data_IF_171466470881
#
_entry.id   IF_171466470881
#
_cell.length_a   1.000
_cell.length_b   1.000
_cell.length_c   1.000
_cell.angle_alpha   90.00
_cell.angle_beta   90.00
_cell.angle_gamma   90.00
#
_symmetry.space_group_name_H-M   'P 1'
#
loop_
_entity.id
_entity.type
_entity.pdbx_description
1 polymer ?
#
# COMPACT_ATOMS: atom_id res chain seq x y z
N UNK A 1 16.25 3.19 29.60
CA UNK A 1 15.80 4.10 28.18
C UNK A 1 15.99 2.80 27.26
N UNK A 2 14.68 1.85 26.72
CA UNK A 2 14.87 1.48 25.72
C UNK A 2 14.73 2.12 24.49
N UNK A 3 16.11 1.62 23.62
CA UNK A 3 16.09 2.15 22.30
C UNK A 3 15.11 2.39 21.29
N UNK A 4 14.08 2.51 20.44
CA UNK A 4 13.12 2.59 19.63
C UNK A 4 13.92 1.37 18.52
N UNK A 5 14.83 1.27 18.61
CA UNK A 5 15.78 0.19 17.53
C UNK A 5 15.49 -1.28 17.85
N UNK A 6 15.40 -1.49 19.15
CA UNK A 6 15.24 -2.56 19.57
C UNK A 6 14.07 -3.24 19.28
N UNK A 7 13.06 -1.95 19.81
CA UNK A 7 11.16 -2.69 19.47
C UNK A 7 11.40 -2.71 17.76
N UNK A 8 11.91 -2.02 16.89
CA UNK A 8 12.02 -1.70 15.77
C UNK A 8 12.41 -3.28 14.84
N UNK A 9 13.91 -3.69 15.86
CA UNK A 9 14.55 -4.92 15.09
C UNK A 9 13.87 -6.14 15.45
N UNK A 10 13.29 -6.29 16.47
CA UNK A 10 12.38 -7.66 17.20
C UNK A 10 10.87 -7.81 16.33
N UNK A 11 10.16 -6.78 15.99
CA UNK A 11 9.27 -6.74 15.43
C UNK A 11 9.20 -7.09 13.51
N UNK A 12 10.52 -5.81 12.69
CA UNK A 12 11.10 -6.88 11.35
C UNK A 12 11.19 -8.48 11.44
N UNK A 13 12.50 -9.15 12.44
CA UNK A 13 12.34 -10.32 12.34
C UNK A 13 11.05 -11.35 12.69
N UNK A 14 10.13 -10.75 13.57
CA UNK A 14 8.58 -11.00 14.02
C UNK A 14 8.05 -11.13 12.85
N UNK A 15 7.79 -10.56 11.89
CA UNK A 15 7.09 -9.97 10.92
C UNK A 15 8.00 -11.21 9.41
N UNK A 16 9.12 -11.32 9.47
CA UNK A 16 10.19 -11.58 8.24
C UNK A 16 9.66 -13.45 8.77
N UNK A 17 9.86 -13.81 10.05
CA UNK A 17 9.33 -15.20 10.12
C UNK A 17 8.04 -15.51 10.01
N UNK A 18 6.85 -14.21 10.23
CA UNK A 18 5.76 -14.60 10.08
C UNK A 18 5.69 -14.96 8.53
N UNK A 19 5.92 -13.93 7.94
CA UNK A 19 5.89 -14.22 6.37
C UNK A 19 6.58 -14.89 5.59
N UNK A 20 8.27 -15.72 6.32
CA UNK A 20 8.73 -16.51 5.80
C UNK A 20 7.60 -18.28 6.30
N UNK A 21 7.03 -18.30 7.43
CA UNK A 21 6.18 -19.30 8.12
C UNK A 21 5.18 -19.35 6.87
N UNK A 22 4.26 -18.63 6.99
CA UNK A 22 3.50 -18.47 6.39
C UNK A 22 3.11 -18.47 4.50
N UNK A 23 4.38 -18.51 4.08
CA UNK A 23 4.61 -19.18 2.54
C UNK A 23 5.01 -20.96 2.70
N UNK A 24 5.37 -21.34 3.54
CA UNK A 24 5.59 -22.99 3.55
C UNK A 24 4.45 -23.29 4.36
N UNK A 25 3.43 -22.90 5.24
CA UNK A 25 2.57 -23.57 5.67
C UNK A 25 1.66 -23.94 4.82
N UNK A 26 1.51 -25.18 4.43
CA UNK A 26 -0.11 -25.68 3.67
C UNK A 26 -1.37 -25.72 4.55
N UNK A 27 -2.44 -24.82 4.52
CA UNK A 27 -3.43 -25.43 5.65
C UNK A 27 -4.22 -25.70 4.63
N UNK A 28 -5.68 -26.78 5.24
CA UNK A 28 -6.70 -26.76 4.39
C UNK A 28 -7.45 -25.59 3.80
N UNK A 29 -7.78 -25.27 2.66
CA UNK A 29 -8.35 -24.43 2.28
C UNK A 29 -9.69 -24.16 2.81
N UNK A 30 -10.19 -23.12 2.96
CA UNK A 30 -12.00 -23.08 4.16
C UNK A 30 -12.25 -22.37 2.69
N UNK A 31 -12.91 -22.78 1.95
CA UNK A 31 -13.89 -21.84 1.22
C UNK A 31 -15.26 -21.67 1.67
N UNK A 32 -15.51 -20.18 2.07
CA UNK A 32 -16.71 -19.63 2.36
C UNK A 32 -17.32 -19.01 1.29
N UNK A 33 -18.54 -20.15 0.76
CA UNK A 33 -19.57 -19.11 0.11
C UNK A 33 -20.77 -18.32 0.72
N UNK A 34 -20.66 -16.84 -0.18
CA UNK A 34 -21.01 -16.16 -0.09
C UNK A 34 -22.37 -15.45 -1.25
N UNK A 35 -23.49 -15.58 -1.38
CA UNK A 35 -24.37 -14.96 -2.69
C UNK A 35 -24.42 -13.58 -2.24
N UNK A 36 -23.67 -12.94 -3.01
CA UNK A 36 -24.46 -11.06 -3.01
C UNK A 36 -24.62 -10.97 -4.85
N UNK A 37 -25.24 -10.13 -4.93
CA UNK A 37 -25.81 -9.58 -6.11
C UNK A 37 -26.39 -11.04 -6.60
N UNK A 38 -26.74 -12.05 -6.49
CA UNK A 38 -27.28 -13.36 -7.13
C UNK A 38 -26.17 -13.65 -7.68
N UNK A 39 -24.64 -13.72 -7.59
CA UNK A 39 -24.19 -14.34 -8.34
C UNK A 39 -23.51 -14.97 -6.80
N UNK A 40 -22.36 -16.49 -7.09
CA UNK A 40 -21.74 -16.79 -5.42
C UNK A 40 -20.39 -16.57 -6.25
N UNK A 41 -20.06 -15.88 -4.91
CA UNK A 41 -18.24 -15.38 -4.28
C UNK A 41 -18.20 -16.67 -3.51
N UNK A 42 -16.82 -17.44 -3.75
CA UNK A 42 -16.17 -17.93 -2.98
C UNK A 42 -14.77 -17.42 -2.36
N UNK A 43 -15.39 -16.72 -0.91
CA UNK A 43 -13.95 -15.93 -0.78
C UNK A 43 -13.39 -17.25 0.17
N UNK A 44 -11.63 -17.78 -0.39
CA UNK A 44 -11.35 -18.77 -0.02
C UNK A 44 -10.41 -18.17 1.88
N UNK A 45 -10.74 -18.69 2.44
CA UNK A 45 -10.10 -18.47 3.54
C UNK A 45 -8.88 -19.13 3.69
N UNK A 46 -7.74 -18.68 3.58
CA UNK A 46 -6.52 -19.11 3.40
C UNK A 46 -5.51 -19.33 4.40
N UNK A 47 -4.74 -19.72 4.79
CA UNK A 47 -4.22 -19.84 5.96
C UNK A 47 -2.54 -18.44 5.63
N UNK A 48 -2.38 -18.52 4.21
CA UNK A 48 -1.39 -17.03 3.29
C UNK A 48 -2.08 -15.62 4.17
N UNK A 49 -3.77 -15.32 4.03
CA UNK A 49 -4.39 -14.36 4.69
C UNK A 49 -4.22 -14.25 6.10
N UNK A 50 -4.63 -15.37 6.68
CA UNK A 50 -4.30 -15.48 8.49
C UNK A 50 -2.65 -15.05 8.82
N UNK A 51 -2.07 -15.69 8.01
CA UNK A 51 -0.77 -15.50 8.63
C UNK A 51 -0.18 -13.87 7.92
N UNK A 52 -0.50 -13.44 6.93
CA UNK A 52 -0.34 -12.05 6.23
C UNK A 52 -1.07 -10.89 7.50
N UNK A 53 -2.19 -11.42 7.64
CA UNK A 53 -3.01 -10.17 8.73
C UNK A 53 -2.15 -10.32 10.17
N UNK A 54 -1.77 -11.60 11.06
CA UNK A 54 -1.03 -11.58 11.83
C UNK A 54 0.56 -11.04 11.63
N UNK A 55 1.42 -10.94 10.39
CA UNK A 55 2.12 -10.26 9.97
C UNK A 55 1.95 -8.67 10.42
N UNK A 56 0.77 -8.37 9.68
CA UNK A 56 0.73 -7.36 10.16
C UNK A 56 -0.05 -6.31 11.22
N UNK A 57 -0.23 -7.23 12.22
CA UNK A 57 -0.22 -6.99 13.45
C UNK A 57 0.79 -6.63 14.00
N UNK A 58 1.75 -7.51 13.42
CA UNK A 58 3.22 -7.43 14.17
C UNK A 58 3.52 -6.24 13.84
N UNK A 59 4.17 -5.83 12.91
CA UNK A 59 4.79 -5.21 11.84
C UNK A 59 3.92 -3.56 12.30
N UNK A 60 2.43 -3.35 13.03
CA UNK A 60 1.62 -2.18 13.36
C UNK A 60 2.24 -1.90 14.77
N UNK A 61 2.32 -3.27 15.66
CA UNK A 61 2.13 -3.38 17.19
C UNK A 61 4.05 -2.80 17.63
N UNK A 62 4.81 -3.47 16.81
CA UNK A 62 6.21 -3.25 16.85
C UNK A 62 6.48 -1.56 16.41
N UNK A 63 5.69 -1.11 15.34
CA UNK A 63 5.93 0.26 15.32
C UNK A 63 5.53 1.30 16.34
N UNK A 64 3.93 0.77 16.76
CA UNK A 64 3.53 1.40 17.62
C UNK A 64 4.51 1.32 19.22
N UNK A 65 5.10 0.24 19.87
CA UNK A 65 6.05 0.17 20.69
C UNK A 65 7.24 1.15 21.00
N UNK A 66 7.95 1.25 19.16
CA UNK A 66 8.72 1.99 19.47
C UNK A 66 8.13 3.65 18.97
N UNK A 67 7.43 3.92 18.55
CA UNK A 67 7.10 5.38 18.85
C UNK A 67 6.45 5.87 19.84
N UNK A 68 5.78 4.53 20.77
CA UNK A 68 5.43 5.20 22.17
C UNK A 68 6.76 5.36 22.85
N UNK A 69 7.93 5.20 22.02
CA UNK A 69 9.16 5.60 23.38
C UNK A 69 9.48 7.07 23.00
N UNK A 70 8.87 8.17 22.05
CA UNK A 70 9.34 8.94 21.08
C UNK A 70 9.78 10.06 22.54
N UNK A 71 10.37 10.88 22.85
CA UNK A 71 10.48 12.08 23.96
C UNK A 71 9.83 12.83 24.12
N UNK A 72 8.30 12.87 22.90
CA UNK A 72 7.93 14.33 22.68
C UNK A 72 6.25 13.61 23.09
N UNK A 73 5.73 13.26 24.57
CA UNK A 73 4.43 12.11 24.15
C UNK A 73 3.03 12.99 23.37
N UNK A 74 3.12 14.07 23.74
CA UNK A 74 1.66 15.09 23.40
C UNK A 74 1.36 15.10 21.91
N UNK A 75 2.54 14.32 20.75
CA UNK A 75 2.07 14.42 19.47
C UNK A 75 1.68 12.83 19.26
N UNK A 76 1.49 11.91 20.42
CA UNK A 76 1.27 10.46 19.87
C UNK A 76 -0.27 9.86 20.46
N UNK A 77 -0.99 11.12 19.77
CA UNK A 77 -2.86 10.52 20.24
C UNK A 77 -3.08 10.04 19.67
N UNK A 78 -2.81 9.19 18.18
CA UNK A 78 -3.27 8.64 17.03
C UNK A 78 -2.76 7.79 16.30
N UNK A 79 -1.72 7.10 17.02
CA UNK A 79 -0.56 6.04 16.06
C UNK A 79 -1.18 5.31 15.10
N UNK A 80 -2.37 4.78 14.89
CA UNK A 80 -2.80 4.07 14.33
C UNK A 80 -2.83 4.26 12.72
N UNK A 81 -2.53 6.07 12.73
CA UNK A 81 -2.19 6.40 11.53
C UNK A 81 -0.93 5.97 10.85
N UNK A 82 0.00 5.53 11.01
CA UNK A 82 1.21 4.88 10.67
C UNK A 82 1.31 3.80 10.12
N UNK A 83 -0.11 2.98 10.63
CA UNK A 83 0.02 1.69 10.41
C UNK A 83 -0.26 0.91 8.55
N UNK A 84 -0.77 2.36 8.17
CA UNK A 84 -0.96 1.83 6.73
C UNK A 84 -0.03 1.32 5.78
N UNK A 85 1.02 1.93 5.58
CA UNK A 85 2.12 1.68 4.90
C UNK A 85 3.12 0.43 5.21
N UNK A 86 2.90 0.60 6.44
CA UNK A 86 3.83 -1.29 6.90
C UNK A 86 3.16 -2.27 6.78
N UNK A 87 1.74 -2.18 6.93
CA UNK A 87 1.01 -2.73 6.40
C UNK A 87 0.52 -3.22 5.18
N UNK A 88 0.58 -2.35 4.20
CA UNK A 88 0.50 -2.56 2.98
C UNK A 88 1.45 -2.76 1.92
N UNK A 89 2.70 -3.16 3.01
CA UNK A 89 4.31 -3.65 2.32
C UNK A 89 3.94 -5.30 2.59
N UNK A 90 3.77 -5.47 3.86
CA UNK A 90 3.24 -6.97 4.23
C UNK A 90 2.30 -7.48 3.84
N UNK A 91 1.28 -6.98 3.32
CA UNK A 91 0.62 -7.57 2.35
C UNK A 91 0.32 -8.07 0.91
N UNK A 92 1.61 -6.96 0.55
CA UNK A 92 2.25 -7.10 -0.73
C UNK A 92 2.87 -8.31 -0.87
N UNK A 93 3.57 -8.56 0.60
CA UNK A 93 5.06 -9.69 -0.01
C UNK A 93 4.07 -10.85 0.35
N UNK A 94 2.96 -10.97 1.62
CA UNK A 94 2.45 -11.98 1.74
C UNK A 94 1.79 -12.61 0.19
N UNK A 95 1.44 -11.88 -0.63
CA UNK A 95 0.98 -12.26 -2.02
C UNK A 95 2.00 -12.62 -2.71
N UNK A 96 3.05 -11.88 -2.82
CA UNK A 96 4.35 -12.40 -3.85
C UNK A 96 5.36 -13.72 -3.44
N UNK A 97 5.58 -14.08 -2.07
CA UNK A 97 6.05 -15.21 -1.22
C UNK A 97 5.83 -16.26 -1.99
N UNK A 98 4.35 -16.62 -2.59
CA UNK A 98 3.99 -18.14 -2.53
C UNK A 98 4.18 -18.25 -4.17
N UNK A 99 3.81 -17.01 -4.68
CA UNK A 99 4.21 -16.96 -6.17
C UNK A 99 5.69 -17.18 -6.63
N UNK A 100 6.69 -17.34 -5.83
CA UNK A 100 7.76 -16.99 -6.21
C UNK A 100 8.32 -18.50 -7.18
N UNK A 101 8.88 -18.37 -8.32
CA UNK A 101 8.99 -19.64 -9.15
C UNK A 101 10.28 -20.23 -8.27
N UNK A 102 11.39 -19.71 -8.12
CA UNK A 102 12.84 -20.32 -7.60
C UNK A 102 13.02 -19.50 -5.84
N UNK A 103 13.95 -20.13 -5.22
CA UNK A 103 14.00 -19.67 -4.08
C UNK A 103 14.97 -18.94 -3.76
N UNK A 104 15.85 -18.47 -5.11
CA UNK A 104 16.28 -16.89 -5.22
C UNK A 104 15.51 -15.71 -5.45
N UNK A 105 14.50 -16.19 -6.01
CA UNK A 105 13.45 -14.99 -5.51
C UNK A 105 12.66 -15.03 -4.85
N UNK A 106 12.51 -16.26 -3.92
CA UNK A 106 11.84 -15.94 -2.93
C UNK A 106 12.87 -15.41 -1.96
N UNK A 107 14.01 -15.67 -1.33
CA UNK A 107 14.96 -15.10 -0.51
C UNK A 107 14.83 -13.71 -1.33
N UNK A 108 15.28 -13.34 -2.49
CA UNK A 108 15.05 -12.36 -2.28
C UNK A 108 13.99 -11.04 -2.32
N UNK A 109 13.06 -11.43 -2.61
CA UNK A 109 11.41 -10.49 -2.08
C UNK A 109 11.33 -10.74 -0.88
N UNK A 110 11.78 -11.60 0.41
CA UNK A 110 12.03 -11.22 1.77
C UNK A 110 13.56 -10.44 2.42
N UNK A 111 14.30 -10.48 1.73
CA UNK A 111 14.96 -9.53 2.17
C UNK A 111 14.90 -8.21 1.18
N UNK A 112 14.52 -8.11 0.32
CA UNK A 112 13.65 -6.71 -0.06
C UNK A 112 12.47 -6.27 0.89
N UNK A 113 11.68 -7.08 0.80
CA UNK A 113 10.58 -6.97 2.09
C UNK A 113 10.73 -5.91 3.58
N UNK A 114 12.22 -6.50 3.86
CA UNK A 114 12.94 -6.71 5.17
C UNK A 114 13.46 -5.10 5.22
N UNK A 115 14.43 -4.77 4.13
CA UNK A 115 14.44 -3.47 3.86
C UNK A 115 13.34 -2.46 3.74
N UNK A 116 12.88 -2.85 2.81
CA UNK A 116 11.43 -1.57 2.98
C UNK A 116 10.89 -1.58 4.27
N UNK A 117 10.58 -2.67 4.71
CA UNK A 117 9.78 -2.55 6.51
C UNK A 117 11.15 -1.63 7.33
N UNK A 118 12.06 -1.90 7.25
CA UNK A 118 13.08 -1.32 7.86
C UNK A 118 13.23 -0.13 7.74
N UNK A 119 13.02 0.83 6.14
CA UNK A 119 13.03 1.97 5.65
C UNK A 119 11.51 2.48 5.89
N UNK A 120 10.90 2.02 5.96
CA UNK A 120 9.27 2.84 6.49
C UNK A 120 9.24 2.70 7.72
N UNK A 121 9.77 1.95 8.61
CA UNK A 121 9.66 2.16 10.19
C UNK A 121 10.15 2.71 10.63
N UNK A 122 11.61 3.03 10.26
CA UNK A 122 12.44 4.43 10.47
C UNK A 122 12.10 5.50 9.98
N UNK A 123 11.78 5.77 8.58
CA UNK A 123 11.16 6.83 8.34
C UNK A 123 10.35 7.29 8.68
N UNK A 124 8.66 6.04 9.20
CA UNK A 124 7.69 7.14 9.64
C UNK A 124 8.17 7.58 11.32
N UNK A 125 9.12 6.68 11.78
CA UNK A 125 9.41 7.26 13.57
C UNK A 125 10.09 8.81 13.22
N UNK A 126 10.66 8.88 12.34
CA UNK A 126 11.65 10.55 12.24
C UNK A 126 10.27 11.42 11.21
N UNK A 127 9.37 10.96 11.24
CA UNK A 127 8.37 11.67 10.63
C UNK A 127 7.57 12.50 11.99
N UNK A 128 7.44 12.09 12.86
CA UNK A 128 6.84 12.05 14.29
C UNK A 128 6.91 13.70 14.83
N UNK A 129 8.11 14.55 14.26
CA UNK A 129 8.57 15.88 14.44
C UNK A 129 8.57 16.40 13.64
N UNK A 130 7.78 17.30 12.59
CA UNK A 130 8.23 18.35 11.84
C UNK A 130 9.32 18.80 11.89
N UNK A 131 9.88 19.20 13.23
CA UNK A 131 11.04 20.31 13.43
C UNK A 131 12.29 19.72 13.25
N UNK A 132 12.39 18.32 13.27
CA UNK A 132 13.79 17.49 13.00
C UNK A 132 14.62 17.59 11.51
N UNK A 133 15.76 17.56 11.67
CA UNK A 133 16.71 17.75 10.13
C UNK A 133 16.27 16.40 9.14
N UNK A 134 15.85 15.26 9.77
CA UNK A 134 15.66 14.19 9.25
C UNK A 134 14.15 14.15 8.38
N UNK A 135 13.17 15.13 8.90
CA UNK A 135 11.68 15.34 8.83
C UNK A 135 11.78 15.05 6.73
N UNK A 136 12.19 15.99 6.10
CA UNK A 136 12.18 16.35 4.79
C UNK A 136 12.49 14.63 4.13
N UNK A 137 13.81 13.98 4.35
CA UNK A 137 14.52 12.99 3.71
C UNK A 137 13.42 11.19 3.99
N UNK A 138 13.06 11.46 5.34
CA UNK A 138 12.00 10.66 5.92
C UNK A 138 10.81 10.23 4.84
N UNK A 139 10.09 11.80 4.86
CA UNK A 139 8.95 11.90 4.24
C UNK A 139 9.28 11.42 2.66
N UNK A 140 9.75 11.70 1.62
CA UNK A 140 10.69 11.84 0.62
C UNK A 140 10.53 10.04 0.49
N UNK A 141 11.14 9.09 1.76
CA UNK A 141 11.24 8.12 1.69
C UNK A 141 10.15 7.42 1.60
N UNK A 142 9.26 7.41 2.55
CA UNK A 142 7.85 7.26 2.66
C UNK A 142 7.13 7.18 1.11
N UNK A 143 7.04 8.14 0.24
CA UNK A 143 6.55 8.64 -0.73
C UNK A 143 6.52 7.89 -1.85
N UNK A 144 8.30 7.68 -1.85
CA UNK A 144 9.28 6.63 -2.38
C UNK A 144 7.91 5.29 -2.48
N UNK A 145 8.35 4.81 -1.18
CA UNK A 145 8.15 3.23 -0.88
C UNK A 145 6.67 3.21 -1.12
N UNK A 146 5.68 4.45 -0.94
CA UNK A 146 4.15 4.33 -1.17
C UNK A 146 4.13 3.68 -2.97
N UNK A 147 4.32 4.58 -3.82
CA UNK A 147 4.45 4.95 -5.11
C UNK A 147 4.70 3.18 -5.18
N UNK A 148 6.36 2.87 -5.30
CA UNK A 148 6.08 1.61 -5.42
C UNK A 148 5.89 0.11 -4.93
N UNK A 149 5.17 0.50 -3.88
CA UNK A 149 4.15 -0.89 -2.81
C UNK A 149 2.69 -0.60 -3.94
N UNK A 150 2.20 0.59 -4.35
CA UNK A 150 1.66 0.71 -5.25
C UNK A 150 1.29 -0.14 -6.70
N UNK A 151 2.92 0.44 -7.36
CA UNK A 151 3.11 -0.49 -8.69
C UNK A 151 2.91 -1.69 -8.60
N UNK A 152 4.07 -2.57 -7.33
CA UNK A 152 4.11 -4.07 -7.49
C UNK A 152 2.38 -3.90 -6.95
N UNK A 153 1.72 -3.63 -6.04
CA UNK A 153 0.33 -4.57 -5.61
C UNK A 153 -0.61 -4.39 -7.57
N UNK A 154 -0.66 -3.16 -8.13
CA UNK A 154 -1.31 -3.27 -9.32
C UNK A 154 -0.80 -4.38 -10.04
N UNK A 155 0.48 -4.11 -10.63
CA UNK A 155 0.92 -5.41 -11.17
C UNK A 155 0.26 -6.88 -10.54
N UNK A 156 0.62 -6.84 -9.52
CA UNK A 156 0.49 -8.54 -9.00
C UNK A 156 -0.81 -8.60 -9.29
N UNK A 157 -2.06 -8.06 -9.12
CA UNK A 157 -3.55 -7.85 -9.21
C UNK A 157 -4.25 -8.30 -10.79
N UNK A 158 -3.50 -7.73 -11.36
CA UNK A 158 -3.64 -8.29 -12.76
C UNK A 158 -3.13 -9.35 -13.14
N UNK A 159 -1.91 -9.87 -12.95
CA UNK A 159 -1.00 -11.06 -12.91
C UNK A 159 -2.01 -12.37 -12.66
N UNK A 160 -2.38 -11.91 -11.35
CA UNK A 160 -3.35 -13.48 -10.56
C UNK A 160 -4.64 -13.53 -11.68
N UNK A 161 -5.15 -12.62 -12.46
CA UNK A 161 -6.28 -12.95 -13.40
C UNK A 161 -7.61 -13.19 -12.66
N UNK A 162 -7.53 -12.67 -11.00
CA UNK A 162 -8.68 -13.27 -10.46
C UNK A 162 -10.15 -12.20 -10.64
N UNK A 163 -11.32 -12.89 -10.22
CA UNK A 163 -12.37 -12.58 -10.60
C UNK A 163 -12.22 -10.94 -10.54
N UNK A 164 -13.47 -10.27 -11.13
CA UNK A 164 -13.12 -8.83 -11.06
C UNK A 164 -13.30 -7.70 -9.57
N UNK A 165 -14.36 -8.62 -9.04
CA UNK A 165 -14.35 -8.27 -7.65
C UNK A 165 -13.69 -8.36 -7.11
N UNK A 166 -12.82 -9.86 -6.71
CA UNK A 166 -11.80 -9.89 -5.79
C UNK A 166 -10.98 -8.65 -6.22
N UNK A 167 -10.48 -8.04 -7.32
CA UNK A 167 -9.26 -7.65 -8.09
C UNK A 167 -9.75 -5.85 -7.33
N UNK A 168 -10.98 -5.71 -7.98
CA UNK A 168 -11.39 -4.58 -7.36
C UNK A 168 -11.73 -4.14 -5.86
N UNK A 169 -11.88 -5.10 -4.96
CA UNK A 169 -11.81 -4.85 -3.64
C UNK A 169 -10.51 -4.79 -3.21
N UNK A 170 -9.60 -5.52 -3.95
CA UNK A 170 -8.26 -5.54 -3.25
C UNK A 170 -7.62 -4.24 -3.34
N UNK A 171 -7.47 -3.76 -4.38
CA UNK A 171 -7.21 -2.50 -5.20
C UNK A 171 -7.49 -1.47 -4.39
N UNK A 172 -8.97 -1.51 -4.15
CA UNK A 172 -10.00 -0.61 -3.55
C UNK A 172 -8.98 -0.32 -1.82
N UNK A 173 -9.05 -1.01 -1.39
CA UNK A 173 -8.53 -1.04 0.00
C UNK A 173 -7.04 -0.85 0.03
N UNK A 174 -6.18 -1.17 -0.50
CA UNK A 174 -4.56 -0.90 -0.72
C UNK A 174 -4.36 0.55 -1.28
N UNK A 175 -5.18 0.96 -1.97
CA UNK A 175 -5.08 2.37 -2.83
C UNK A 175 -5.23 3.15 -1.61
N UNK A 176 -6.92 2.77 -0.93
CA UNK A 176 -7.11 3.60 0.42
C UNK A 176 -6.25 3.90 1.23
N UNK A 177 -5.82 2.49 1.74
CA UNK A 177 -4.02 2.58 2.73
C UNK A 177 -3.22 3.70 2.23
N UNK A 178 -2.83 3.80 1.13
CA UNK A 178 -1.86 4.26 0.78
C UNK A 178 -1.68 5.60 0.40
N UNK A 179 -3.09 6.31 0.14
CA UNK A 179 -4.02 7.55 0.05
C UNK A 179 -4.02 8.15 1.29
N UNK A 180 -4.36 7.52 2.29
CA UNK A 180 -4.40 7.81 3.79
C UNK A 180 -2.57 8.67 4.58
N UNK A 181 -1.78 7.51 4.18
CA UNK A 181 -0.21 7.61 4.27
C UNK A 181 0.08 9.09 3.30
N UNK A 182 -0.26 9.00 2.17
CA UNK A 182 0.45 10.25 1.61
C UNK A 182 -0.11 11.36 1.63
N UNK A 183 -1.47 11.72 2.15
CA UNK A 183 -1.75 12.58 2.43
C UNK A 183 -1.95 12.90 3.88
N UNK A 184 -1.33 12.08 5.00
CA UNK A 184 -1.02 12.21 6.54
C UNK A 184 -0.14 13.19 6.72
N UNK A 185 0.59 13.63 5.84
CA UNK A 185 1.55 15.16 6.01
C UNK A 185 1.25 16.58 5.72
N UNK A 186 -0.49 16.26 4.87
CA UNK A 186 -0.76 17.80 4.93
C UNK A 186 -1.64 18.11 5.32
N UNK A 187 -2.09 17.81 6.55
CA UNK A 187 -3.35 18.22 7.06
C UNK A 187 -3.45 18.23 8.70
N UNK A 188 -3.54 19.28 9.22
CA UNK A 188 -4.02 18.81 10.61
C UNK A 188 -5.26 18.23 11.08
N UNK A 189 -6.18 18.11 9.60
CA UNK A 189 -7.49 17.96 9.99
C UNK A 189 -7.29 16.58 9.23
N UNK A 190 -7.46 14.99 9.96
CA UNK A 190 -7.43 13.74 9.95
C UNK A 190 -8.75 13.34 9.11
N UNK A 191 -9.63 14.06 9.71
CA UNK A 191 -11.21 13.39 8.80
C UNK A 191 -11.16 13.96 7.02
N UNK A 192 -10.72 14.55 6.94
CA UNK A 192 -10.72 15.25 5.27
C UNK A 192 -9.83 14.15 4.37
N UNK A 193 -8.29 14.03 5.21
CA UNK A 193 -7.55 13.08 4.83
C UNK A 193 -7.92 11.31 4.51
N UNK A 194 -9.03 11.06 5.27
CA UNK A 194 -10.10 9.88 5.47
C UNK A 194 -10.98 9.95 4.38
N UNK A 195 -11.86 11.42 4.13
CA UNK A 195 -12.94 11.00 3.73
C UNK A 195 -12.01 11.26 1.80
N UNK A 196 -10.84 11.68 1.73
CA UNK A 196 -10.24 11.62 -0.05
C UNK A 196 -9.46 10.01 -0.10
N UNK A 197 -8.94 9.33 0.99
CA UNK A 197 -8.45 8.17 0.98
C UNK A 197 -9.79 7.41 0.16
N UNK A 198 -10.92 7.18 1.36
CA UNK A 198 -12.17 6.63 1.00
C UNK A 198 -12.72 7.05 -0.83
N UNK A 199 -12.84 8.12 -1.13
CA UNK A 199 -13.50 8.43 -2.43
C UNK A 199 -12.20 7.53 -3.26
N UNK A 200 -10.72 7.60 -3.50
CA UNK A 200 -10.02 7.73 -4.13
C UNK A 200 -9.68 5.96 -4.10
N UNK A 201 -10.17 5.54 -2.92
CA UNK A 201 -10.42 3.98 -3.00
C UNK A 201 -11.61 3.19 -4.02
N UNK A 202 -12.58 4.45 -3.76
CA UNK A 202 -13.71 4.41 -5.11
C UNK A 202 -13.78 4.00 -6.08
N UNK A 203 -13.22 5.20 -6.47
CA UNK A 203 -12.26 5.64 -7.79
C UNK A 203 -11.62 4.51 -8.16
N UNK A 204 -10.74 3.94 -7.72
CA UNK A 204 -9.53 3.05 -7.92
C UNK A 204 -10.41 1.18 -8.04
N UNK A 205 -11.26 1.10 -7.50
CA UNK A 205 -12.01 0.07 -7.51
C UNK A 205 -12.92 0.16 -8.61
N UNK A 206 -13.64 1.32 -8.57
CA UNK A 206 -14.63 1.55 -9.93
C UNK A 206 -13.76 1.05 -11.32
N UNK A 207 -12.65 1.91 -11.35
CA UNK A 207 -11.84 1.92 -12.81
C UNK A 207 -10.74 0.06 -12.92
N UNK A 208 -10.57 -0.15 -11.91
CA UNK A 208 -10.42 -1.77 -12.07
C UNK A 208 -11.68 -2.36 -12.79
N UNK A 209 -13.06 -2.60 -12.97
CA UNK A 209 -13.97 -3.00 -13.98
C UNK A 209 -13.79 -2.50 -14.73
N UNK A 210 -13.79 -1.42 -15.68
CA UNK A 210 -13.32 -0.68 -16.82
C UNK A 210 -11.87 -1.43 -17.12
N UNK A 211 -10.86 -1.47 -16.88
CA UNK A 211 -9.62 -2.12 -16.67
C UNK A 211 -9.41 -3.52 -17.32
N UNK A 212 -10.51 -3.80 -16.36
CA UNK A 212 -10.64 -5.53 -16.60
C UNK A 212 -10.90 -5.90 -18.07
N UNK A 213 -11.38 -5.21 -18.17
CA UNK A 213 -12.32 -5.83 -19.85
C UNK A 213 -11.02 -5.30 -21.30
N UNK A 214 -10.12 -4.91 -20.77
CA UNK A 214 -9.70 -4.04 -21.74
C UNK A 214 -8.12 -5.25 -22.42
N UNK A 215 -8.42 -5.05 -23.37
CA UNK A 215 -6.88 -6.45 -23.97
C UNK A 215 -5.71 -5.93 -23.96
N UNK A 216 -5.08 -5.82 -22.55
CA UNK A 216 -3.47 -4.86 -22.73
C UNK A 216 -3.11 -6.02 -21.70
N UNK A 217 -1.45 -6.05 -21.76
CA UNK A 217 -1.15 -6.70 -21.03
C UNK A 217 -1.21 -6.46 -19.45
N UNK A 218 -0.70 -7.21 -18.58
CA UNK A 218 -1.17 -7.16 -17.07
C UNK A 218 -0.14 -6.30 -16.83
N UNK A 219 1.05 -6.55 -16.65
CA UNK A 219 1.77 -5.41 -16.19
C UNK A 219 1.81 -3.98 -16.77
N UNK A 220 0.97 -3.73 -18.34
CA UNK A 220 0.98 -2.19 -18.63
C UNK A 220 -0.35 -1.67 -17.88
N UNK A 221 -1.38 -2.57 -17.74
CA UNK A 221 -2.97 -2.30 -16.96
C UNK A 221 -2.28 -1.66 -15.09
N UNK A 222 -1.82 -2.45 -14.27
CA UNK A 222 -1.15 -1.97 -13.20
C UNK A 222 -0.33 -0.84 -13.25
N UNK A 223 0.06 -0.47 -14.90
CA UNK A 223 1.21 0.81 -14.62
C UNK A 223 -0.22 2.29 -14.93
N UNK A 224 -0.87 1.78 -15.72
CA UNK A 224 -1.87 2.70 -15.79
C UNK A 224 -2.43 3.09 -14.75
N UNK A 225 -2.76 2.27 -13.69
CA UNK A 225 -3.47 2.31 -12.30
C UNK A 225 -2.73 2.91 -11.75
N UNK A 226 -1.22 3.16 -11.91
CA UNK A 226 -0.54 3.51 -11.02
C UNK A 226 -0.39 5.00 -11.46
N UNK A 227 -0.66 5.35 -12.52
CA UNK A 227 -0.73 7.04 -13.17
C UNK A 227 -2.24 7.39 -12.24
N UNK A 228 -3.10 6.64 -12.66
CA UNK A 228 -4.33 7.03 -12.04
C UNK A 228 -4.44 7.54 -10.69
N UNK A 229 -3.59 6.60 -10.40
CA UNK A 229 -3.31 6.92 -8.62
C UNK A 229 -2.78 8.04 -8.24
N UNK A 230 -1.53 7.92 -9.00
CA UNK A 230 -0.56 9.56 -8.45
C UNK A 230 -1.32 10.72 -8.67
N UNK A 231 -2.21 10.65 -10.06
CA UNK A 231 -3.11 11.74 -10.31
C UNK A 231 -4.18 12.06 -9.38
N UNK A 232 -4.58 11.44 -8.68
CA UNK A 232 -5.76 11.22 -7.99
C UNK A 232 -5.31 11.85 -6.41
N UNK A 233 -3.68 11.42 -6.02
CA UNK A 233 -3.02 11.74 -5.21
C UNK A 233 -2.90 13.12 -4.83
N UNK A 234 -2.08 13.53 -6.02
CA UNK A 234 -1.57 14.86 -6.64
C UNK A 234 -2.70 15.89 -6.30
N UNK A 235 -4.09 15.33 -6.89
CA UNK A 235 -5.19 16.39 -7.12
C UNK A 235 -5.86 16.60 -5.68
N UNK A 236 -5.42 15.48 -4.60
CA UNK A 236 -6.01 15.81 -3.78
C UNK A 236 -5.14 16.80 -2.60
N UNK A 237 -3.96 16.28 -2.90
CA UNK A 237 -3.11 16.98 -2.03
C UNK A 237 -2.37 18.43 -2.62
N UNK A 238 -3.08 18.80 -3.61
CA UNK A 238 -3.19 20.36 -3.65
C UNK A 238 -4.26 20.89 -3.57
N UNK A 239 -5.47 20.33 -3.73
CA UNK A 239 -6.75 20.59 -3.05
C UNK A 239 -6.84 20.49 -1.58
N UNK A 240 -5.95 19.91 -0.65
CA UNK A 240 -5.64 20.10 0.77
C UNK A 240 -4.41 21.19 1.03
N UNK A 241 -3.63 21.77 0.16
CA UNK A 241 -3.17 22.64 0.55
C UNK A 241 -3.76 24.12 -0.21
N UNK A 242 -5.21 24.14 -0.27
CA UNK A 242 -6.06 25.09 -0.58
C UNK A 242 -5.42 26.15 -1.93
N UNK A 243 -4.33 25.25 -3.09
CA UNK A 243 -3.64 26.28 -4.15
C UNK A 243 -4.30 25.17 -5.18
N UNK A 244 -5.76 24.83 -5.33
CA UNK A 244 -6.07 24.25 -6.20
C UNK A 244 -7.03 25.56 -7.46
N UNK A 245 -6.24 25.54 -8.57
CA UNK A 245 -6.56 26.57 -9.25
C UNK A 245 -6.66 25.62 -10.79
N UNK A 246 -8.60 26.00 -10.95
CA UNK A 246 -9.18 25.38 -12.39
C UNK A 246 -7.57 24.86 -13.51
N UNK A 247 -6.81 25.73 -13.78
CA UNK A 247 -5.56 25.82 -14.36
C UNK A 247 -4.70 24.47 -13.58
N UNK A 248 -4.68 24.48 -12.81
CA UNK A 248 -3.73 23.28 -12.22
C UNK A 248 -3.96 21.78 -12.34
N UNK A 249 -5.29 22.21 -11.76
CA UNK A 249 -6.42 20.65 -12.08
C UNK A 249 -5.94 20.00 -14.01
N UNK A 250 -6.66 21.18 -14.56
CA UNK A 250 -6.09 20.73 -16.03
C UNK A 250 -4.90 20.08 -16.33
N UNK A 251 -3.57 21.07 -16.07
CA UNK A 251 -2.11 20.01 -16.21
C UNK A 251 -2.10 19.06 -15.66
N UNK A 252 -2.58 18.40 -14.54
CA UNK A 252 -2.43 17.32 -14.20
C UNK A 252 -3.37 16.43 -14.82
N UNK A 253 -4.45 16.84 -15.77
CA UNK A 253 -5.63 16.37 -16.37
C UNK A 253 -4.64 15.85 -17.45
N UNK A 254 -4.39 16.97 -18.32
CA UNK A 254 -3.68 16.66 -19.41
C UNK A 254 -2.10 15.76 -19.29
N UNK A 255 -1.32 15.97 -18.18
CA UNK A 255 -0.14 14.68 -17.96
C UNK A 255 -0.69 13.84 -17.92
N UNK A 256 -1.94 13.29 -16.92
CA UNK A 256 -2.10 12.25 -17.02
C UNK A 256 -2.76 11.34 -18.88
N UNK A 257 -3.69 12.28 -19.32
CA UNK A 257 -4.04 11.94 -20.70
C UNK A 257 -2.84 11.65 -21.60
N UNK A 258 -1.69 12.30 -21.37
CA UNK A 258 -0.56 12.00 -22.51
C UNK A 258 0.19 11.08 -21.77
N UNK A 259 -0.01 10.08 -21.01
CA UNK A 259 0.62 9.21 -20.13
C UNK A 259 0.23 8.19 -20.55
N UNK A 260 -1.18 8.54 -20.19
CA UNK A 260 -2.02 6.96 -20.61
C UNK A 260 -1.76 6.96 -22.40
N UNK A 261 -1.52 7.93 -23.05
CA UNK A 261 -1.87 8.09 -24.79
C UNK A 261 -0.38 7.67 -25.24
N UNK A 262 0.93 7.60 -24.30
CA UNK A 262 1.80 7.39 -24.91
C UNK A 262 1.86 5.29 -24.64
N UNK A 263 1.37 5.26 -22.80
CA UNK A 263 1.55 3.75 -22.90
C UNK A 263 0.54 3.13 -23.81
N UNK A 264 -0.28 3.55 -24.37
CA UNK A 264 -1.81 2.79 -25.66
C UNK A 264 -0.60 3.00 -26.94
N UNK A 265 -0.26 3.97 -26.98
CA UNK A 265 0.54 3.93 -28.64
C UNK A 265 2.02 3.26 -28.24
N UNK A 266 2.72 3.11 -27.32
CA UNK A 266 3.81 2.29 -27.64
C UNK A 266 3.64 0.61 -27.63
N UNK A 267 3.44 -0.20 -27.78
CA UNK A 267 3.02 -1.83 -27.77
C UNK A 267 4.06 -2.71 -27.10
N UNK A 268 5.05 -2.09 -27.35
CA UNK A 268 5.96 -3.28 -26.76
C UNK A 268 6.44 -3.28 -25.20
N UNK A 269 5.68 -3.20 -24.67
CA UNK A 269 5.77 -3.97 -22.96
C UNK A 269 4.95 -4.72 -22.11
#
# INVERSE_FOLDING_TARGET
>A
MSDYRSHLSVALWATLMALALGAVLTLPERVVSFEVLGSPISASLNAELLVALVAVAIVCAGLEAAIRTHPQPGLLKHTYRYWALPGAIVLTAAAILPAAPTNALWFAVLALTGLALAAVTVAEYHTIAPGEPHYRSARLTLNILAYATAAVVFILIYTTRSRSLISATAIGVISGLLTLELLRSVQYRFRQALLYSVVIALVMAQSTWVFNYWPFASARMGLILLVQFYLLVGLAHQELLGQLTRRRGLEYLILAGVAVALMVWFPTL
#
